data_IF_076214641468
#
_entry.id   IF_076214641468
#
_cell.length_a   1.000
_cell.length_b   1.000
_cell.length_c   1.000
_cell.angle_alpha   90.00
_cell.angle_beta   90.00
_cell.angle_gamma   90.00
#
_symmetry.space_group_name_H-M   'P 1'
#
loop_
_entity.id
_entity.type
_entity.pdbx_description
1 polymer ?
#
# COMPACT_ATOMS: atom_id res chain seq x y z
N UNK A 1 10.84 -5.12 6.18
CA UNK A 1 9.64 -4.63 7.30
C UNK A 1 8.59 -5.85 6.74
N UNK A 2 7.63 -6.37 7.52
CA UNK A 2 6.79 -7.03 7.53
C UNK A 2 5.31 -6.42 7.75
N UNK A 3 4.28 -6.32 7.27
CA UNK A 3 2.98 -5.93 7.58
C UNK A 3 2.12 -7.06 8.12
N UNK A 4 1.66 -7.30 9.26
CA UNK A 4 0.94 -8.75 9.53
C UNK A 4 -0.24 -8.29 9.53
N UNK A 5 -1.45 -9.35 9.80
CA UNK A 5 -3.11 -9.03 10.22
C UNK A 5 -3.33 -7.79 9.53
N UNK A 6 -3.26 -8.49 7.95
CA UNK A 6 -4.33 -7.36 6.69
C UNK A 6 -4.71 -8.16 5.93
N UNK A 7 -5.86 -7.71 5.17
CA UNK A 7 -6.67 -8.17 4.24
C UNK A 7 -5.92 -7.47 3.35
N UNK A 8 -5.31 -7.88 2.46
CA UNK A 8 -4.28 -8.34 1.79
C UNK A 8 -5.39 -8.15 0.17
N UNK A 9 -5.56 -6.90 -0.50
CA UNK A 9 -6.02 -6.93 -1.69
C UNK A 9 -5.40 -7.46 -2.65
N UNK A 10 -5.71 -8.89 -3.52
CA UNK A 10 -4.47 -8.83 -4.97
C UNK A 10 -5.31 -8.98 -6.01
N UNK A 11 -5.33 -9.45 -7.11
CA UNK A 11 -5.76 -9.14 -8.38
C UNK A 11 -7.17 -10.05 -8.36
N UNK A 12 -7.54 -11.29 -7.82
CA UNK A 12 -8.77 -11.67 -7.78
C UNK A 12 -9.23 -12.39 -7.01
N UNK A 13 -8.20 -12.10 -5.85
CA UNK A 13 -9.24 -12.45 -4.47
C UNK A 13 -8.63 -11.55 -3.27
N UNK A 14 -9.27 -11.33 -2.09
CA UNK A 14 -9.17 -10.99 -0.82
C UNK A 14 -8.76 -11.70 0.23
N UNK A 15 -7.38 -11.74 0.81
CA UNK A 15 -6.36 -13.07 1.81
C UNK A 15 -6.48 -12.13 3.15
N UNK A 16 -6.95 -13.07 4.09
CA UNK A 16 -6.33 -12.17 5.54
C UNK A 16 -4.69 -12.98 5.65
N UNK A 17 -3.93 -12.14 5.48
CA UNK A 17 -2.62 -12.67 5.74
C UNK A 17 -1.50 -11.76 6.04
N UNK A 18 -0.25 -11.43 6.22
CA UNK A 18 0.73 -10.91 5.51
C UNK A 18 1.41 -10.08 4.98
N UNK A 19 2.18 -9.15 4.29
CA UNK A 19 3.09 -8.68 3.26
C UNK A 19 4.34 -8.73 4.15
N UNK A 20 5.50 -8.90 3.18
CA UNK A 20 6.94 -8.67 3.36
C UNK A 20 7.38 -7.64 2.23
N UNK A 21 8.54 -6.56 2.31
CA UNK A 21 8.94 -5.75 2.02
C UNK A 21 10.35 -5.37 2.39
N UNK A 22 11.05 -5.91 1.02
CA UNK A 22 12.44 -5.56 1.35
C UNK A 22 13.44 -4.46 0.33
N UNK A 23 14.09 -3.24 0.64
CA UNK A 23 14.68 -2.32 -0.38
C UNK A 23 13.51 -1.63 -1.34
N UNK A 24 12.33 -1.46 -0.46
CA UNK A 24 11.18 -0.49 -1.33
C UNK A 24 10.77 -1.54 -2.32
N UNK A 25 11.54 -2.76 -2.46
CA UNK A 25 10.08 -4.40 -2.83
C UNK A 25 9.33 -4.58 -2.31
N UNK A 26 8.13 -5.34 -2.93
CA UNK A 26 7.33 -6.43 -2.49
C UNK A 26 7.93 -7.65 -2.71
N UNK A 27 8.37 -8.29 -1.36
CA UNK A 27 9.42 -9.43 -1.26
C UNK A 27 8.01 -10.95 -1.81
N UNK A 28 7.34 -10.65 -0.86
CA UNK A 28 6.78 -12.22 -0.74
C UNK A 28 5.21 -11.61 0.27
N UNK A 29 3.92 -12.33 -0.23
CA UNK A 29 3.15 -12.20 1.06
C UNK A 29 2.87 -13.74 1.34
N UNK A 30 1.68 -13.80 2.60
CA UNK A 30 1.73 -15.30 3.45
C UNK A 30 -0.25 -14.82 3.54
N UNK A 31 -0.61 -16.04 3.07
CA UNK A 31 -2.04 -15.96 3.76
C UNK A 31 -2.64 -16.18 4.86
N UNK A 32 -1.62 -16.07 6.40
CA UNK A 32 -1.24 -16.22 7.03
C UNK A 32 -0.87 -15.29 7.96
N UNK A 33 -1.09 -15.32 9.67
CA UNK A 33 -0.02 -14.10 9.77
C UNK A 33 1.34 -14.45 9.97
N UNK A 34 2.38 -13.59 9.87
CA UNK A 34 3.53 -13.36 10.28
C UNK A 34 3.76 -13.74 12.15
N UNK A 35 4.65 -14.65 12.51
CA UNK A 35 4.79 -15.12 13.82
C UNK A 35 5.93 -14.37 14.77
N UNK A 36 6.54 -13.52 13.81
CA UNK A 36 7.61 -12.93 13.84
C UNK A 36 6.95 -11.68 14.76
N UNK A 37 8.12 -10.87 16.14
CA UNK A 37 7.70 -9.80 17.24
C UNK A 37 7.87 -8.40 16.35
N UNK A 38 8.45 -8.65 15.49
CA UNK A 38 8.91 -7.24 15.05
C UNK A 38 7.79 -7.22 13.88
N UNK A 39 6.82 -8.10 13.12
CA UNK A 39 5.74 -7.77 12.48
C UNK A 39 5.28 -6.43 12.76
N UNK A 40 4.91 -5.40 11.75
CA UNK A 40 3.97 -4.31 12.28
C UNK A 40 2.74 -4.83 12.39
N UNK A 41 1.72 -4.87 13.00
CA UNK A 41 0.32 -5.14 13.25
C UNK A 41 -0.78 -3.85 12.35
N UNK A 42 -0.97 -4.64 11.49
CA UNK A 42 -1.98 -3.76 10.25
C UNK A 42 -3.63 -3.93 11.22
N UNK A 43 -3.59 -4.58 12.11
CA UNK A 43 -4.80 -4.52 13.07
C UNK A 43 -6.71 -4.97 12.32
N UNK A 44 -6.09 -6.02 11.37
CA UNK A 44 -7.17 -6.46 10.55
C UNK A 44 -7.62 -5.52 9.47
N UNK A 45 -7.00 -4.32 9.27
CA UNK A 45 -7.35 -3.23 8.47
C UNK A 45 -6.89 -3.90 6.68
N UNK A 46 -6.95 -2.88 6.20
CA UNK A 46 -7.22 -3.25 4.36
C UNK A 46 -5.81 -2.66 4.09
N UNK A 47 -5.01 -3.73 3.35
CA UNK A 47 -3.42 -3.41 2.52
C UNK A 47 -3.79 -3.50 0.86
N UNK A 48 -4.22 -2.34 0.20
CA UNK A 48 -4.05 -2.07 -1.14
C UNK A 48 -3.17 -1.57 -1.92
N UNK A 49 -2.87 -2.24 -2.85
CA UNK A 49 -1.87 -1.53 -3.97
C UNK A 49 -2.13 -0.10 -4.06
N UNK A 50 -1.22 0.54 -4.34
CA UNK A 50 -1.09 2.09 -4.38
C UNK A 50 -1.94 2.35 -5.35
N UNK A 51 -2.90 3.53 -5.40
CA UNK A 51 -4.03 3.67 -6.66
C UNK A 51 -3.05 5.10 -7.48
N UNK A 52 -2.69 4.45 -8.91
CA UNK A 52 -1.98 5.38 -10.14
C UNK A 52 -3.15 6.35 -10.53
N UNK A 53 -2.92 7.66 -10.33
CA UNK A 53 -3.58 8.68 -10.38
C UNK A 53 -3.31 9.09 -12.30
N UNK A 54 -4.20 9.16 -13.04
CA UNK A 54 -4.04 9.18 -14.50
C UNK A 54 -4.31 10.75 -14.83
N UNK A 55 -5.02 11.39 -14.08
CA UNK A 55 -4.85 13.08 -13.92
C UNK A 55 -4.13 13.94 -13.47
N UNK A 56 -3.11 14.82 -14.68
CA UNK A 56 -1.80 14.62 -13.53
C UNK A 56 -2.23 16.24 -13.55
N UNK A 57 -3.29 16.28 -13.21
CA UNK A 57 -3.73 18.10 -13.23
C UNK A 57 -3.28 18.55 -11.32
N UNK A 58 -3.50 17.32 -10.94
CA UNK A 58 -3.10 17.47 -9.77
C UNK A 58 -1.83 17.94 -8.76
N UNK A 59 -1.08 17.24 -9.73
CA UNK A 59 0.64 17.59 -9.91
C UNK A 59 0.72 18.72 -10.15
N UNK A 60 0.00 18.81 -11.21
CA UNK A 60 0.47 19.96 -12.31
C UNK A 60 0.39 21.73 -11.10
N UNK A 61 -0.77 21.12 -10.11
CA UNK A 61 -0.45 22.46 -9.11
C UNK A 61 0.39 22.77 -8.08
N UNK A 62 1.11 21.60 -7.94
CA UNK A 62 2.63 21.65 -6.88
C UNK A 62 3.79 21.81 -8.13
N UNK A 63 3.71 21.47 -9.07
CA UNK A 63 5.27 22.37 -9.98
C UNK A 63 4.76 23.36 -10.56
N UNK A 64 3.58 23.77 -10.87
CA UNK A 64 3.99 24.65 -11.86
C UNK A 64 2.12 25.15 -11.63
N UNK A 65 1.75 26.02 -10.16
CA UNK A 65 0.73 26.87 -9.72
C UNK A 65 -0.06 27.56 -11.39
N UNK A 66 -1.06 27.38 -11.36
CA UNK A 66 -1.34 27.92 -12.37
C UNK A 66 -1.84 29.33 -12.46
N UNK A 67 -1.10 29.87 -13.00
CA UNK A 67 -1.36 31.82 -13.11
C UNK A 67 -2.39 31.73 -14.02
N UNK A 68 -2.79 32.89 -12.71
CA UNK A 68 -4.78 33.35 -12.84
C UNK A 68 -5.59 32.31 -12.58
N UNK A 69 -6.41 31.86 -11.37
CA UNK A 69 -7.45 31.91 -10.54
C UNK A 69 -7.99 33.21 -9.90
N UNK A 70 -8.79 33.89 -10.30
CA UNK A 70 -9.30 34.93 -9.60
C UNK A 70 -10.43 34.03 -8.54
#
# INVERSE_FOLDING_TARGET
MIINNVKLVLEDDVVQGSLEMQDGVIRAFAESRSRLPAALDGEGGWLLPGLIELHTDNLDKFFTPRPKVD
#
